data_IF_031254491414
#
_entry.id   IF_031254491414
#
_cell.length_a   1.000
_cell.length_b   1.000
_cell.length_c   1.000
_cell.angle_alpha   90.00
_cell.angle_beta   90.00
_cell.angle_gamma   90.00
#
_symmetry.space_group_name_H-M   'P 1'
#
loop_
_entity.id
_entity.type
_entity.pdbx_description
1 polymer ?
#
# COMPACT_ATOMS: atom_id res chain seq x y z
N UNK A 1 7.06 -0.59 -9.71
CA UNK A 1 6.03 -0.18 -8.55
C UNK A 1 4.92 -1.40 -9.42
N UNK A 2 3.80 -1.94 -9.46
CA UNK A 2 2.72 -2.77 -10.18
C UNK A 2 1.59 -3.07 -9.55
N UNK A 3 0.68 -2.91 -9.90
CA UNK A 3 -0.47 -3.70 -9.30
C UNK A 3 -0.68 -4.98 -8.84
N UNK A 4 -0.75 -5.03 -7.03
CA UNK A 4 -0.39 -6.40 -6.54
C UNK A 4 0.44 -5.85 -5.52
N UNK A 5 1.28 -5.44 -6.19
CA UNK A 5 2.94 -5.21 -4.81
C UNK A 5 2.33 -4.70 -3.87
N UNK A 6 3.13 -5.36 -2.38
CA UNK A 6 2.73 -4.45 -1.24
C UNK A 6 3.85 -3.03 -0.94
N UNK A 7 3.29 -2.36 -0.51
CA UNK A 7 3.90 -1.17 -0.03
C UNK A 7 3.83 -0.78 1.86
N UNK A 8 4.72 -0.40 2.12
CA UNK A 8 5.34 0.49 3.30
C UNK A 8 4.36 1.78 3.20
N UNK A 9 3.79 2.57 4.15
CA UNK A 9 3.78 3.91 4.21
C UNK A 9 5.14 4.46 5.06
N UNK A 10 5.59 5.64 4.57
CA UNK A 10 6.83 5.95 4.95
C UNK A 10 6.21 7.31 5.72
N UNK A 11 5.31 8.36 4.95
CA UNK A 11 5.00 9.33 5.21
C UNK A 11 3.11 9.47 5.18
N UNK A 12 2.71 10.16 5.83
CA UNK A 12 1.04 10.45 5.93
C UNK A 12 1.01 11.56 6.86
N UNK A 13 0.90 12.79 6.80
CA UNK A 13 1.03 13.88 7.88
C UNK A 13 -1.50 13.93 7.90
N UNK A 14 -1.72 12.98 7.08
CA UNK A 14 -3.38 13.20 7.71
C UNK A 14 -4.11 12.03 8.97
N UNK A 15 -2.76 11.09 8.53
CA UNK A 15 -3.16 9.56 9.34
C UNK A 15 -1.82 9.14 9.68
N UNK A 16 -1.78 10.41 11.18
CA UNK A 16 0.31 9.22 11.43
C UNK A 16 -0.02 8.10 11.85
N UNK A 17 -0.87 7.59 12.16
CA UNK A 17 -1.40 5.91 12.40
C UNK A 17 -1.24 5.02 11.71
N UNK A 18 -0.65 5.29 10.26
CA UNK A 18 -0.68 4.43 8.96
C UNK A 18 0.29 4.82 8.89
N UNK A 19 1.91 5.10 8.95
CA UNK A 19 3.07 5.01 9.15
C UNK A 19 3.47 3.66 9.21
N UNK A 20 4.35 3.58 8.69
CA UNK A 20 4.89 2.02 8.93
C UNK A 20 3.76 0.98 8.61
N UNK A 21 2.73 1.09 8.46
CA UNK A 21 1.32 0.06 8.19
C UNK A 21 1.66 -0.61 6.45
N UNK A 22 1.39 -1.81 5.94
CA UNK A 22 1.45 -2.39 4.77
C UNK A 22 -0.03 -2.13 4.10
N UNK A 23 0.61 -1.55 3.09
CA UNK A 23 -1.00 -1.38 1.94
C UNK A 23 -0.37 -2.22 0.31
N UNK A 24 -1.61 -2.95 -0.20
CA UNK A 24 -1.38 -3.31 -1.77
C UNK A 24 -1.66 -2.76 -2.37
N UNK A 25 -1.20 -2.23 -3.61
CA UNK A 25 -1.57 -1.06 -4.81
C UNK A 25 -2.55 -2.04 -5.05
N UNK A 26 -3.64 -1.18 -5.70
CA UNK A 26 -4.91 -1.53 -6.30
C UNK A 26 -4.57 -1.31 -7.51
N UNK A 27 -4.31 0.31 -7.61
CA UNK A 27 -4.58 0.82 -8.73
C UNK A 27 -3.14 1.98 -9.16
N UNK A 28 -2.53 2.05 -10.26
CA UNK A 28 -1.83 2.69 -10.38
C UNK A 28 -2.66 3.66 -11.39
N UNK A 29 -2.36 5.24 -10.85
CA UNK A 29 -2.58 6.37 -12.28
C UNK A 29 -1.44 7.46 -12.85
N UNK A 30 -0.80 6.86 -13.95
CA UNK A 30 -0.36 7.41 -14.37
C UNK A 30 -0.98 8.57 -15.20
N UNK A 31 -0.09 9.94 -15.16
CA UNK A 31 -0.93 11.21 -15.64
C UNK A 31 0.16 11.18 -16.85
N UNK A 32 0.13 12.14 -17.74
CA UNK A 32 1.07 12.01 -18.81
C UNK A 32 1.52 14.05 -18.78
N UNK A 33 0.71 14.69 -17.69
CA UNK A 33 0.32 15.93 -17.88
C UNK A 33 1.10 16.54 -16.19
N UNK A 34 1.97 16.62 -15.63
CA UNK A 34 2.67 17.61 -14.69
C UNK A 34 1.27 18.46 -13.48
N UNK A 35 0.31 19.21 -14.48
CA UNK A 35 -0.24 20.05 -13.81
C UNK A 35 -1.11 20.15 -12.97
N UNK A 36 -1.48 18.72 -12.11
CA UNK A 36 -2.19 18.58 -10.71
C UNK A 36 -1.56 18.08 -9.65
N UNK A 37 -1.59 17.82 -8.30
CA UNK A 37 -1.33 16.83 -7.07
C UNK A 37 -2.52 16.22 -7.40
N UNK A 38 -2.41 15.04 -8.09
CA UNK A 38 -2.86 13.73 -8.11
C UNK A 38 -1.79 13.20 -7.57
N UNK A 39 -3.00 11.86 -6.64
CA UNK A 39 -2.42 10.88 -5.44
C UNK A 39 -2.40 9.30 -6.73
N UNK A 40 -1.04 8.97 -7.39
CA UNK A 40 -1.20 8.62 -8.53
C UNK A 40 -1.10 6.80 -8.31
N UNK A 41 -0.77 6.47 -6.44
CA UNK A 41 -1.14 5.16 -6.28
C UNK A 41 -2.33 5.18 -5.02
N UNK A 42 -2.68 4.10 -5.58
CA UNK A 42 -4.07 3.98 -4.71
C UNK A 42 -3.87 2.38 -3.78
N UNK A 43 -3.81 2.82 -2.77
CA UNK A 43 -3.01 1.62 -1.86
C UNK A 43 -4.27 0.76 -1.30
N UNK A 44 -4.82 -0.47 -0.87
CA UNK A 44 -5.62 -1.23 0.16
C UNK A 44 -4.87 -1.52 1.19
N UNK A 45 -5.22 -0.93 2.26
CA UNK A 45 -4.43 -0.99 3.87
C UNK A 45 -4.59 -2.84 4.00
N UNK A 46 -3.24 -3.28 4.78
CA UNK A 46 -3.63 -5.00 4.91
C UNK A 46 -3.63 -5.45 6.19
N UNK A 47 -3.54 -4.21 7.11
CA UNK A 47 -3.40 -4.40 8.84
C UNK A 47 -3.68 -2.89 9.26
N UNK A 48 -3.67 -2.99 10.58
CA UNK A 48 -4.03 -1.92 11.65
C UNK A 48 -5.89 -1.77 11.15
N UNK A 49 -5.98 -0.47 12.29
CA UNK A 49 -7.70 0.12 12.59
C UNK A 49 -8.34 0.55 10.76
N UNK A 50 -6.94 0.57 9.62
CA UNK A 50 -7.60 1.09 8.59
C UNK A 50 -7.45 -0.11 7.38
N UNK A 51 -7.18 -1.49 7.87
CA UNK A 51 -7.45 -2.40 6.89
C UNK A 51 -8.85 -2.62 6.48
N UNK A 52 -8.38 -2.49 4.65
CA UNK A 52 -9.49 -2.71 3.75
C UNK A 52 -9.90 -1.88 3.23
N UNK A 53 -9.51 -0.58 3.95
CA UNK A 53 -9.92 1.01 3.37
C UNK A 53 -8.62 1.15 2.67
N UNK A 54 -9.23 1.90 1.09
CA UNK A 54 -8.18 2.14 -0.02
C UNK A 54 -7.85 3.96 0.26
N UNK A 55 -6.89 4.38 0.01
CA UNK A 55 -6.10 5.05 -0.14
C UNK A 55 -5.45 5.96 -1.04
N UNK A 56 -5.19 7.25 -1.43
CA UNK A 56 -4.43 7.51 -2.54
C UNK A 56 -3.13 8.30 -1.73
N UNK A 57 -1.76 7.67 -2.26
CA UNK A 57 -1.06 7.93 -1.89
C UNK A 57 0.46 8.68 -2.63
N UNK A 58 1.15 9.67 -2.99
CA UNK A 58 2.50 10.06 -3.85
C UNK A 58 3.15 8.81 -3.82
N UNK A 59 4.73 8.97 -4.63
CA UNK A 59 4.91 7.87 -4.91
C UNK A 59 6.58 7.82 -4.01
N UNK A 60 6.36 9.08 -3.49
CA UNK A 60 7.89 9.58 -2.58
C UNK A 60 6.80 9.06 -1.02
N UNK A 61 5.55 8.85 -0.95
CA UNK A 61 4.89 8.33 0.36
C UNK A 61 5.56 7.25 1.06
N UNK A 62 5.16 6.38 -0.56
CA UNK A 62 4.92 4.77 -0.30
C UNK A 62 6.16 4.27 -0.66
N UNK A 63 6.53 2.81 0.03
CA UNK A 63 7.91 2.31 -0.94
C UNK A 63 7.70 0.89 -0.74
N UNK A 64 8.12 0.36 -1.98
CA UNK A 64 7.86 -1.11 -2.56
C UNK A 64 8.51 -2.20 -1.83
N UNK A 65 7.59 -2.94 -1.11
CA UNK A 65 8.71 -4.20 -0.13
C UNK A 65 9.31 -5.28 -1.14
N UNK A 66 10.03 -5.53 -1.31
CA UNK A 66 10.57 -6.67 -2.36
C UNK A 66 9.29 -7.88 -1.82
N UNK A 67 9.32 -8.56 -3.30
CA UNK A 67 8.48 -10.15 -3.54
C UNK A 67 8.26 -10.92 -2.64
N UNK A 68 9.56 -11.04 -2.19
CA UNK A 68 9.93 -11.97 -0.39
C UNK A 68 8.78 -11.85 0.57
N UNK A 69 8.34 -10.45 0.79
CA UNK A 69 7.37 -9.91 1.85
C UNK A 69 6.54 -10.49 1.17
N UNK A 70 5.59 -10.06 -0.11
CA UNK A 70 4.07 -10.33 -0.37
C UNK A 70 4.44 -12.30 -0.12
N UNK A 71 5.22 -12.83 -0.68
CA UNK A 71 4.90 -14.54 -0.27
C UNK A 71 4.98 -14.73 1.54
N UNK A 72 5.81 -14.04 1.82
CA UNK A 72 5.29 -14.14 3.56
C UNK A 72 3.89 -13.98 4.32
N UNK A 73 3.52 -12.95 3.83
CA UNK A 73 2.22 -12.11 4.35
C UNK A 73 1.46 -13.18 3.55
N UNK A 74 1.34 -13.73 2.23
CA UNK A 74 0.35 -14.62 2.13
C UNK A 74 0.22 -16.08 2.40
N UNK A 75 1.38 -16.45 2.97
CA UNK A 75 2.02 -17.70 3.81
C UNK A 75 1.15 -18.01 5.11
N UNK A 76 1.12 -16.42 5.91
CA UNK A 76 0.89 -15.65 7.17
C UNK A 76 -1.18 -16.10 7.16
N UNK A 77 -1.22 -15.60 6.28
CA UNK A 77 -2.72 -15.20 5.77
C UNK A 77 -3.35 -16.98 6.03
N UNK A 78 -2.57 -17.74 4.90
CA UNK A 78 -3.24 -19.01 4.54
C UNK A 78 -2.78 -20.16 5.72
N UNK A 79 -2.02 -19.91 6.77
CA UNK A 79 -1.77 -20.38 8.03
C UNK A 79 -3.03 -20.07 9.04
N UNK A 80 -3.48 -18.92 9.39
CA UNK A 80 -4.22 -18.49 10.25
C UNK A 80 -5.68 -18.51 9.89
N UNK A 81 -6.03 -18.99 8.71
CA UNK A 81 -7.38 -19.53 8.29
C UNK A 81 -7.68 -21.15 8.78
N UNK A 82 -6.21 -21.95 8.69
CA UNK A 82 -6.99 -23.55 8.74
C UNK A 82 -6.60 -24.18 10.24
N UNK A 83 -6.62 -22.63 10.97
CA UNK A 83 -6.32 -23.52 12.62
C UNK A 83 -7.71 -22.98 13.32
#
# INVERSE_FOLDING_TARGET
MKIGSVVEIKKCDAIPGVVGEHAEIVRLQIQEFEKYTVYPVWVKMLSGEHKGKIYGFQYDEVEVLPEAFTGKMMKTKMIKQLE
#
